data_IF_582760996527
#
_entry.id   IF_582760996527
#
_cell.length_a   1.000
_cell.length_b   1.000
_cell.length_c   1.000
_cell.angle_alpha   90.00
_cell.angle_beta   90.00
_cell.angle_gamma   90.00
#
_symmetry.space_group_name_H-M   'P 1'
#
loop_
_entity.id
_entity.type
_entity.pdbx_description
1 polymer ?
#
# COMPACT_ATOMS: atom_id res chain seq x y z
N UNK A 1 12.39 19.03 9.14
CA UNK A 1 11.45 19.87 8.08
C UNK A 1 9.70 18.79 7.81
N UNK A 2 8.80 19.03 8.22
CA UNK A 2 7.54 18.52 7.97
C UNK A 2 7.83 17.97 6.79
N UNK A 3 6.94 16.30 6.29
CA UNK A 3 7.49 15.92 5.20
C UNK A 3 6.14 16.40 4.22
N UNK A 4 6.19 17.51 3.24
CA UNK A 4 4.88 17.57 2.26
C UNK A 4 5.12 16.67 1.63
N UNK A 5 3.30 16.33 2.16
CA UNK A 5 2.50 14.37 1.45
C UNK A 5 1.64 15.38 0.50
N UNK A 6 1.74 15.67 -0.54
CA UNK A 6 0.65 16.08 -1.68
C UNK A 6 -0.03 14.79 -1.93
N UNK A 7 -1.32 15.28 -1.96
CA UNK A 7 -1.94 14.01 -2.28
C UNK A 7 -3.12 14.55 -3.74
N UNK A 8 -3.20 13.94 -4.83
CA UNK A 8 -3.72 13.93 -5.74
C UNK A 8 -5.07 12.93 -5.89
N UNK A 9 -6.03 14.20 -6.30
CA UNK A 9 -7.50 13.28 -6.70
C UNK A 9 -7.67 13.12 -8.03
N UNK A 10 -8.38 12.11 -8.14
CA UNK A 10 -8.67 12.06 -9.52
C UNK A 10 -9.94 11.02 -9.80
N UNK A 11 -10.67 10.71 -10.78
CA UNK A 11 -11.72 9.81 -11.18
C UNK A 11 -11.60 9.67 -12.52
N UNK A 12 -12.64 8.68 -13.13
CA UNK A 12 -12.70 8.08 -14.54
C UNK A 12 -13.92 7.31 -14.40
N UNK A 13 -14.20 6.90 -15.60
CA UNK A 13 -14.92 6.04 -16.13
C UNK A 13 -14.19 4.78 -16.41
N UNK A 14 -14.69 3.49 -16.13
CA UNK A 14 -13.35 2.29 -15.89
C UNK A 14 -14.41 1.15 -17.10
N UNK A 15 -13.47 0.79 -17.77
CA UNK A 15 -13.72 -0.10 -18.73
C UNK A 15 -14.25 -1.36 -18.17
N UNK A 16 -14.42 -1.86 -17.11
CA UNK A 16 -14.73 -2.92 -16.11
C UNK A 16 -14.85 -2.84 -14.70
N UNK A 17 -15.72 -2.95 -14.01
CA UNK A 17 -16.02 -2.86 -12.49
C UNK A 17 -14.62 -3.79 -11.61
N UNK A 18 -14.34 -4.35 -11.89
CA UNK A 18 -13.09 -5.88 -11.97
C UNK A 18 -11.58 -4.79 -12.00
N UNK A 19 -11.44 -4.32 -12.95
CA UNK A 19 -10.03 -3.43 -13.56
C UNK A 19 -9.93 -2.10 -13.08
N UNK A 20 -8.65 -1.70 -12.71
CA UNK A 20 -7.94 -0.34 -12.83
C UNK A 20 -8.32 0.15 -13.95
N UNK A 21 -8.75 0.04 -15.07
CA UNK A 21 -8.54 0.11 -16.67
C UNK A 21 -9.55 1.33 -16.99
N UNK A 22 -9.32 2.85 -17.11
CA UNK A 22 -9.93 3.30 -17.66
C UNK A 22 -10.57 3.37 -19.03
N UNK A 23 -11.85 3.52 -18.90
CA UNK A 23 -12.28 3.21 -20.35
C UNK A 23 -11.68 4.62 -21.75
N UNK A 24 -11.66 5.67 -20.89
CA UNK A 24 -11.38 7.19 -22.18
C UNK A 24 -10.46 7.53 -21.01
N UNK A 25 -9.35 7.89 -22.06
CA UNK A 25 -8.33 8.68 -20.41
C UNK A 25 -8.21 10.31 -21.17
N UNK A 26 -8.75 10.83 -22.18
CA UNK A 26 -9.48 11.70 -22.56
C UNK A 26 -10.38 12.34 -21.72
N UNK A 27 -10.89 11.49 -21.00
CA UNK A 27 -12.51 12.36 -19.82
C UNK A 27 -12.20 11.73 -18.84
N UNK A 28 -10.72 11.81 -18.19
CA UNK A 28 -10.43 11.55 -16.79
C UNK A 28 -10.69 12.71 -15.89
N UNK A 29 -11.38 13.09 -15.11
CA UNK A 29 -11.78 13.77 -14.11
C UNK A 29 -11.01 14.65 -13.14
N UNK A 30 -10.38 15.18 -13.19
CA UNK A 30 -9.30 15.85 -12.16
C UNK A 30 -10.14 16.84 -11.25
N UNK A 31 -9.90 16.51 -9.64
CA UNK A 31 -10.90 16.61 -8.46
C UNK A 31 -9.58 18.18 -8.45
N UNK A 32 -8.47 17.49 -8.07
CA UNK A 32 -7.21 18.38 -6.96
C UNK A 32 -6.56 17.71 -6.82
N UNK A 33 -5.47 19.02 -6.30
CA UNK A 33 -3.98 18.51 -5.55
C UNK A 33 -4.75 19.39 -4.20
N UNK A 34 -4.41 18.36 -2.99
CA UNK A 34 -4.35 18.53 -1.79
C UNK A 34 -3.26 18.55 -0.60
N UNK A 35 -2.74 19.70 0.44
CA UNK A 35 -1.52 19.46 0.57
C UNK A 35 -1.91 18.08 2.41
N UNK A 36 -2.91 17.83 2.43
CA UNK A 36 -3.21 16.71 3.44
C UNK A 36 -3.98 15.72 2.94
N UNK A 37 -4.19 14.51 3.38
CA UNK A 37 -5.10 13.72 3.53
C UNK A 37 -6.53 13.73 3.83
N UNK A 38 -6.85 14.61 4.78
CA UNK A 38 -8.70 14.68 5.17
C UNK A 38 -8.74 15.32 4.15
N UNK A 39 -8.61 16.44 3.76
CA UNK A 39 -8.73 17.49 2.19
C UNK A 39 -9.15 16.55 1.49
N UNK A 40 -8.42 15.84 0.82
CA UNK A 40 -8.02 14.99 -0.29
C UNK A 40 -8.92 13.73 -0.02
N UNK A 41 -9.75 12.80 1.14
CA UNK A 41 -10.45 12.37 1.24
C UNK A 41 -11.74 12.87 1.38
N UNK A 42 -12.23 14.26 1.57
CA UNK A 42 -12.99 15.13 1.72
C UNK A 42 -13.76 15.40 0.36
N UNK A 43 -12.41 15.55 -0.49
CA UNK A 43 -12.71 15.93 -1.86
C UNK A 43 -13.39 14.56 -3.24
N UNK A 44 -12.46 13.55 -2.86
CA UNK A 44 -12.95 12.06 -3.28
C UNK A 44 -14.15 11.68 -2.89
N UNK A 45 -14.59 11.90 -1.64
CA UNK A 45 -15.88 11.22 -0.96
C UNK A 45 -17.13 12.44 -1.57
N UNK A 46 -16.77 14.00 -1.70
CA UNK A 46 -17.95 14.89 -2.67
C UNK A 46 -18.19 14.13 -3.97
N UNK A 47 -17.11 13.84 -4.36
CA UNK A 47 -16.64 13.59 -6.49
C UNK A 47 -17.44 12.37 -6.38
N UNK A 48 -16.95 10.85 -5.72
CA UNK A 48 -17.70 9.84 -5.58
C UNK A 48 -19.41 9.78 -5.39
N UNK A 49 -19.46 10.55 -4.55
CA UNK A 49 -21.06 10.74 -3.92
C UNK A 49 -21.88 11.67 -4.87
N UNK A 50 -21.16 11.99 -5.59
CA UNK A 50 -21.97 13.00 -7.02
C UNK A 50 -22.42 12.48 -8.18
N UNK A 51 -21.49 11.07 -7.98
CA UNK A 51 -21.53 10.23 -9.63
C UNK A 51 -21.58 8.57 -9.49
N UNK A 52 -22.47 8.50 -7.99
CA UNK A 52 -23.31 7.59 -7.55
C UNK A 52 -24.13 6.51 -8.58
N UNK A 53 -24.89 7.11 -9.38
CA UNK A 53 -25.82 7.07 -10.23
C UNK A 53 -24.72 6.12 -11.89
N UNK A 54 -23.39 6.27 -11.66
CA UNK A 54 -22.43 5.78 -12.55
C UNK A 54 -21.70 4.82 -12.53
N UNK A 55 -22.02 3.74 -12.13
CA UNK A 55 -21.69 2.50 -11.72
C UNK A 55 -19.83 2.39 -12.05
N UNK A 56 -19.54 2.74 -13.02
CA UNK A 56 -18.45 2.92 -13.53
C UNK A 56 -17.52 3.95 -13.28
N UNK A 57 -17.73 4.83 -12.64
CA UNK A 57 -17.52 5.99 -12.47
C UNK A 57 -16.58 5.62 -11.12
N UNK A 58 -15.32 6.29 -11.27
CA UNK A 58 -14.23 5.59 -9.89
C UNK A 58 -13.66 6.95 -9.37
N UNK A 59 -12.82 6.82 -8.36
CA UNK A 59 -12.46 7.86 -7.75
C UNK A 59 -11.07 7.41 -7.21
N UNK A 60 -10.09 8.10 -7.38
CA UNK A 60 -8.70 7.44 -6.25
C UNK A 60 -8.12 8.85 -6.03
N UNK A 61 -7.21 8.09 -4.53
CA UNK A 61 -6.43 9.05 -3.93
C UNK A 61 -4.75 9.19 -4.42
N UNK A 62 -4.05 9.37 -4.85
CA UNK A 62 -2.61 8.84 -5.05
C UNK A 62 -1.70 10.01 -4.11
N UNK A 63 -1.07 9.13 -3.42
CA UNK A 63 -0.06 10.08 -2.60
C UNK A 63 1.37 10.27 -3.40
N UNK A 64 1.50 11.43 -4.10
CA UNK A 64 2.72 11.97 -4.66
C UNK A 64 3.73 12.09 -4.47
N UNK A 65 4.05 11.85 -3.07
CA UNK A 65 5.10 12.10 -2.61
C UNK A 65 6.02 11.02 -2.95
N UNK A 66 5.41 9.76 -2.82
CA UNK A 66 5.87 8.25 -2.96
C UNK A 66 7.04 8.09 -3.74
N UNK A 67 6.33 8.53 -5.02
CA UNK A 67 6.29 8.69 -5.98
C UNK A 67 7.59 9.72 -6.71
N UNK A 68 7.63 10.85 -6.03
CA UNK A 68 8.74 11.84 -6.42
C UNK A 68 10.16 11.62 -5.78
N UNK A 69 10.64 10.73 -4.78
CA UNK A 69 11.64 10.31 -4.48
C UNK A 69 11.19 8.89 -3.72
N UNK A 70 11.32 8.31 -5.18
CA UNK A 70 11.47 6.58 -4.80
C UNK A 70 12.18 6.44 -3.91
N UNK A 71 13.70 6.68 -4.10
CA UNK A 71 15.17 6.24 -3.13
C UNK A 71 14.49 6.20 -1.94
N UNK A 72 14.22 7.38 -1.20
CA UNK A 72 13.36 7.53 0.42
C UNK A 72 12.06 7.10 0.51
N UNK A 73 11.29 6.68 -0.42
CA UNK A 73 10.56 5.36 -0.04
C UNK A 73 11.05 4.00 0.00
N UNK A 74 12.33 3.92 -0.81
CA UNK A 74 12.37 2.35 -0.92
C UNK A 74 13.63 2.19 0.48
N UNK A 75 14.20 3.61 1.03
CA UNK A 75 14.79 3.81 2.10
C UNK A 75 13.79 2.94 3.54
N UNK A 76 12.68 3.60 3.73
CA UNK A 76 11.92 3.66 4.70
C UNK A 76 11.03 2.27 4.70
N UNK A 77 11.06 1.43 3.47
CA UNK A 77 10.36 0.59 3.73
C UNK A 77 11.30 -0.57 3.65
N UNK A 78 12.56 -0.68 3.31
CA UNK A 78 13.33 -1.49 4.15
C UNK A 78 13.70 -1.23 5.48
N UNK A 79 13.63 -0.33 6.21
CA UNK A 79 13.85 0.13 7.39
C UNK A 79 13.10 -0.44 8.36
N UNK A 80 11.41 -0.32 7.99
CA UNK A 80 10.45 -0.95 8.08
C UNK A 80 10.30 -2.21 8.45
N UNK A 81 10.63 -2.50 7.41
CA UNK A 81 10.57 -4.65 7.08
C UNK A 81 11.45 -4.90 7.93
N UNK A 82 13.03 -4.64 8.11
CA UNK A 82 14.22 -4.88 8.95
C UNK A 82 13.20 -4.63 10.35
N UNK A 83 13.25 -3.73 11.08
CA UNK A 83 12.17 -3.83 12.19
C UNK A 83 11.56 -4.59 12.60
N UNK A 84 10.39 -4.80 11.91
CA UNK A 84 9.17 -5.98 12.42
C UNK A 84 9.57 -7.54 11.70
N UNK A 85 10.91 -7.66 10.91
CA UNK A 85 11.37 -8.77 11.17
C UNK A 85 10.87 -9.69 11.39
N UNK A 86 10.40 -11.02 11.60
CA UNK A 86 10.21 -11.75 12.78
C UNK A 86 11.74 -12.56 13.11
N UNK A 87 11.81 -12.94 14.13
CA UNK A 87 13.01 -13.83 14.57
C UNK A 87 13.34 -14.76 13.96
N UNK A 88 14.48 -14.99 13.45
CA UNK A 88 14.63 -16.61 12.78
C UNK A 88 14.87 -17.12 13.65
N UNK A 89 13.92 -18.10 13.50
CA UNK A 89 13.64 -19.78 15.24
C UNK A 89 15.23 -20.18 14.35
N UNK A 90 16.06 -20.05 15.52
CA UNK A 90 17.27 -20.63 15.45
C UNK A 90 16.87 -22.24 15.33
N UNK A 91 16.98 -22.87 14.62
CA UNK A 91 16.72 -24.46 14.29
C UNK A 91 17.92 -24.90 15.52
N UNK A 92 17.40 -24.91 16.56
CA UNK A 92 18.32 -26.25 17.84
C UNK A 92 18.67 -27.08 17.09
N UNK A 93 20.45 -27.08 16.82
CA UNK A 93 21.07 -28.45 16.77
C UNK A 93 20.28 -29.44 17.28
N UNK A 94 20.11 -30.53 16.34
CA UNK A 94 20.27 -32.33 17.01
C UNK A 94 21.36 -32.76 17.26
N UNK A 95 21.92 -32.16 18.37
CA UNK A 95 23.10 -33.22 19.36
C UNK A 95 22.17 -34.55 20.16
N UNK A 96 22.16 -35.82 19.08
CA UNK A 96 22.06 -37.11 19.60
C UNK A 96 23.36 -37.40 20.43
N UNK A 97 23.20 -37.35 21.94
CA UNK A 97 23.98 -38.16 22.67
C UNK A 97 23.27 -39.06 23.71
N UNK A 98 24.64 -39.85 23.81
CA UNK A 98 23.99 -41.49 23.74
C UNK A 98 24.36 -41.70 25.37
N UNK A 99 23.98 -43.00 25.98
CA UNK A 99 23.85 -43.69 27.17
C UNK A 99 22.77 -44.68 26.93
N UNK A 100 23.11 -45.98 27.72
CA UNK A 100 24.33 -46.72 28.40
C UNK A 100 24.09 -48.09 28.40
N UNK A 101 25.01 -48.99 28.17
CA UNK A 101 24.58 -50.52 28.29
C UNK A 101 24.16 -51.27 29.71
N UNK A 102 23.52 -51.76 29.57
CA UNK A 102 22.57 -52.74 30.60
C UNK A 102 23.84 -53.97 30.33
N UNK A 103 23.80 -55.09 31.70
CA UNK A 103 24.09 -56.34 30.97
C UNK A 103 23.46 -56.88 32.60
N UNK A 104 23.18 -58.67 31.90
CA UNK A 104 22.94 -59.80 32.57
C UNK A 104 21.49 -59.75 33.04
N UNK A 105 21.02 -61.07 32.69
CA UNK A 105 21.21 -62.42 33.44
C UNK A 105 20.43 -63.35 32.05
#
# INVERSE_FOLDING_TARGET
MTKQLLHLVFGGELAALNRVEFRDLSKIHFVGLYPNFAQARDAWKSAAQATVDNAHMRYFVVHLHDLLQPEETAAHAREVRAKFAPPKKSAAKSSGKGAKPGRAK
#
